data_IF_141910969463
#
_entry.id   IF_141910969463
#
_cell.length_a   1.000
_cell.length_b   1.000
_cell.length_c   1.000
_cell.angle_alpha   90.00
_cell.angle_beta   90.00
_cell.angle_gamma   90.00
#
_symmetry.space_group_name_H-M   'P 1'
#
loop_
_entity.id
_entity.type
_entity.pdbx_description
1 polymer ?
#
# COMPACT_ATOMS: atom_id res chain seq x y z
N UNK A 1 -27.93 -32.04 -14.41
CA UNK A 1 -26.63 -31.50 -15.62
C UNK A 1 -26.36 -30.41 -15.79
N UNK A 2 -25.10 -30.17 -15.15
CA UNK A 2 -24.59 -29.14 -15.22
C UNK A 2 -23.05 -29.18 -15.43
N UNK A 3 -22.51 -29.18 -16.35
CA UNK A 3 -20.58 -29.19 -17.04
C UNK A 3 -19.89 -28.56 -15.86
N UNK A 4 -18.83 -29.29 -15.49
CA UNK A 4 -17.65 -28.89 -14.70
C UNK A 4 -16.76 -28.00 -15.11
N UNK A 5 -16.60 -26.78 -14.74
CA UNK A 5 -14.99 -26.73 -15.54
C UNK A 5 -14.24 -26.55 -14.26
N UNK A 6 -13.19 -27.43 -14.19
CA UNK A 6 -11.95 -27.46 -13.10
C UNK A 6 -10.62 -26.66 -14.20
N UNK A 7 -9.95 -25.98 -13.57
CA UNK A 7 -8.66 -25.16 -14.59
C UNK A 7 -8.30 -25.65 -13.79
N UNK A 8 -7.29 -26.98 -14.32
CA UNK A 8 -6.04 -27.52 -13.68
C UNK A 8 -4.86 -26.66 -13.87
N UNK A 9 -4.33 -25.58 -13.42
CA UNK A 9 -2.89 -25.22 -13.75
C UNK A 9 -1.59 -26.14 -13.61
N UNK A 10 -1.40 -26.83 -14.89
CA UNK A 10 -0.48 -27.44 -15.28
C UNK A 10 0.57 -27.45 -14.13
N UNK A 11 1.44 -28.31 -12.98
CA UNK A 11 2.55 -28.67 -12.79
C UNK A 11 3.16 -29.53 -13.77
N UNK A 12 4.21 -28.95 -14.59
CA UNK A 12 4.73 -29.16 -15.34
C UNK A 12 6.42 -29.82 -14.91
N UNK A 13 6.07 -31.22 -14.39
CA UNK A 13 7.48 -31.46 -13.67
C UNK A 13 7.21 -32.93 -14.68
N UNK A 14 8.67 -32.94 -15.64
CA UNK A 14 9.13 -33.99 -16.39
C UNK A 14 10.89 -33.55 -16.21
N UNK A 15 11.18 -34.56 -15.47
CA UNK A 15 12.54 -34.51 -15.37
C UNK A 15 13.08 -35.59 -16.70
N UNK A 16 14.03 -35.47 -17.28
CA UNK A 16 14.53 -36.28 -18.18
C UNK A 16 15.95 -37.12 -17.68
N UNK A 17 16.12 -37.71 -17.02
CA UNK A 17 17.22 -38.58 -16.62
C UNK A 17 18.20 -39.06 -17.83
N UNK A 18 18.90 -37.83 -17.87
CA UNK A 18 20.22 -38.58 -18.48
C UNK A 18 21.23 -39.01 -17.50
N UNK A 19 22.01 -39.71 -17.58
CA UNK A 19 23.12 -40.37 -16.82
C UNK A 19 24.37 -40.26 -17.63
N UNK A 20 25.14 -39.67 -17.27
CA UNK A 20 26.55 -39.72 -18.08
C UNK A 20 27.95 -38.91 -16.94
N UNK A 21 28.12 -39.26 -15.95
CA UNK A 21 29.85 -39.16 -15.74
C UNK A 21 30.72 -37.95 -16.03
N UNK A 22 30.97 -37.58 -14.60
CA UNK A 22 32.17 -36.12 -14.44
C UNK A 22 32.27 -34.93 -14.96
N UNK A 23 31.32 -34.25 -14.68
CA UNK A 23 31.30 -33.02 -14.64
C UNK A 23 31.23 -31.84 -13.37
N UNK A 24 32.03 -31.46 -12.94
CA UNK A 24 31.55 -30.42 -11.16
C UNK A 24 31.28 -29.24 -11.92
N UNK A 25 29.92 -29.26 -12.10
CA UNK A 25 29.06 -28.38 -12.38
C UNK A 25 28.03 -28.13 -11.06
N UNK A 26 28.43 -27.33 -10.21
CA UNK A 26 27.60 -26.56 -9.59
C UNK A 26 26.77 -25.78 -9.83
N UNK A 27 25.69 -26.52 -10.71
CA UNK A 27 24.30 -25.24 -11.66
C UNK A 27 23.94 -24.95 -10.04
N UNK A 28 24.60 -24.11 -9.42
CA UNK A 28 23.76 -23.16 -8.44
C UNK A 28 22.84 -22.43 -9.65
N UNK A 29 21.79 -22.51 -9.41
CA UNK A 29 20.32 -21.95 -10.18
C UNK A 29 20.70 -20.73 -9.74
N UNK A 30 21.20 -19.45 -10.75
CA UNK A 30 21.54 -18.11 -10.72
C UNK A 30 19.91 -17.84 -10.34
N UNK A 31 20.00 -17.19 -8.83
CA UNK A 31 18.80 -16.68 -8.49
C UNK A 31 19.01 -14.73 -9.12
N UNK A 32 18.08 -15.05 -9.87
CA UNK A 32 17.78 -13.77 -10.55
C UNK A 32 16.75 -12.81 -9.63
N UNK A 33 17.39 -11.78 -8.94
CA UNK A 33 16.69 -11.60 -8.01
C UNK A 33 16.52 -10.34 -8.89
N UNK A 34 14.85 -9.92 -8.28
CA UNK A 34 13.79 -9.33 -9.21
C UNK A 34 13.50 -7.97 -8.07
N UNK A 35 13.97 -6.99 -8.38
CA UNK A 35 14.14 -5.69 -7.71
C UNK A 35 12.53 -5.07 -8.21
N UNK A 36 12.09 -3.90 -6.78
CA UNK A 36 11.13 -3.31 -6.84
C UNK A 36 11.11 -2.34 -7.55
N UNK A 37 10.52 -1.68 -8.64
CA UNK A 37 9.99 -0.28 -9.28
C UNK A 37 10.22 0.51 -8.33
N UNK A 38 11.66 1.62 -8.06
CA UNK A 38 11.43 2.82 -6.84
C UNK A 38 11.94 3.86 -7.04
N UNK A 39 10.88 4.71 -8.22
CA UNK A 39 11.19 5.70 -9.35
C UNK A 39 11.35 7.05 -8.71
N UNK A 40 10.82 7.16 -7.39
CA UNK A 40 11.52 8.26 -6.54
C UNK A 40 12.54 7.76 -5.57
N UNK A 41 13.88 9.30 -5.82
CA UNK A 41 15.02 8.71 -5.52
C UNK A 41 15.21 9.12 -3.74
N UNK A 42 14.22 9.75 -3.39
CA UNK A 42 14.21 10.20 -2.15
C UNK A 42 13.06 9.09 -1.03
N UNK A 43 12.04 8.14 -2.10
CA UNK A 43 11.63 7.07 -1.19
C UNK A 43 12.60 5.67 -1.63
N UNK A 44 13.28 5.68 -3.03
CA UNK A 44 14.27 4.57 -2.57
C UNK A 44 15.25 5.10 -1.58
N UNK A 45 15.96 5.72 -1.40
CA UNK A 45 16.59 6.38 -0.52
C UNK A 45 16.48 6.33 1.20
N UNK A 46 14.82 6.47 1.26
CA UNK A 46 14.60 6.31 2.47
C UNK A 46 14.45 4.90 2.81
N UNK A 47 14.01 3.48 1.73
CA UNK A 47 13.97 2.58 2.16
C UNK A 47 15.30 1.69 2.30
N UNK A 48 16.43 1.86 1.48
CA UNK A 48 17.88 2.17 1.45
C UNK A 48 18.54 2.05 2.64
N UNK A 49 17.96 2.87 3.37
CA UNK A 49 18.66 3.64 5.17
C UNK A 49 17.82 3.04 6.13
N UNK A 50 16.79 2.02 5.80
CA UNK A 50 16.29 0.93 6.73
C UNK A 50 16.46 -0.01 6.35
N UNK A 51 17.43 -0.62 7.04
CA UNK A 51 18.39 -1.95 7.59
C UNK A 51 17.52 -3.08 7.97
N UNK A 52 16.44 -3.33 8.17
CA UNK A 52 15.27 -4.02 8.85
C UNK A 52 14.26 -4.14 6.94
N UNK A 53 14.45 -3.14 6.14
CA UNK A 53 14.07 -3.37 5.02
C UNK A 53 15.82 -3.86 3.41
N UNK A 54 16.37 -3.00 3.99
CA UNK A 54 17.64 -3.38 3.16
C UNK A 54 18.32 -4.14 3.99
N UNK A 55 17.86 -5.63 4.13
CA UNK A 55 18.78 -6.42 4.54
C UNK A 55 19.93 -6.88 4.19
N UNK A 56 20.77 -6.94 3.07
CA UNK A 56 21.69 -7.25 1.97
C UNK A 56 22.88 -6.05 1.97
N UNK A 57 22.05 -4.90 2.21
CA UNK A 57 23.17 -3.71 2.63
C UNK A 57 23.35 -3.56 1.20
N UNK A 58 22.54 -3.62 -0.09
CA UNK A 58 22.99 -3.22 -1.56
C UNK A 58 22.12 -2.22 -1.80
N UNK A 59 22.40 -1.82 -2.95
CA UNK A 59 21.91 -0.15 -3.50
C UNK A 59 20.49 -0.65 -4.11
N UNK A 60 19.76 -1.63 -4.01
CA UNK A 60 18.44 -1.97 -4.42
C UNK A 60 17.69 -2.42 -3.49
N UNK A 61 16.17 -2.10 -3.64
CA UNK A 61 15.03 -3.14 -2.59
C UNK A 61 14.74 -4.32 -3.37
N UNK A 62 15.07 -5.55 -2.94
CA UNK A 62 14.08 -6.54 -3.53
C UNK A 62 12.47 -7.27 -3.19
N UNK A 63 12.17 -7.89 -4.13
CA UNK A 63 10.88 -8.49 -3.34
C UNK A 63 10.84 -9.02 -2.30
N UNK A 64 11.46 -9.85 -2.34
CA UNK A 64 11.83 -11.05 -1.03
C UNK A 64 12.39 -10.21 0.34
N UNK A 65 12.55 -8.67 0.00
CA UNK A 65 13.31 -7.93 1.39
C UNK A 65 11.95 -6.51 1.02
N UNK A 66 11.22 -6.61 0.69
CA UNK A 66 9.84 -5.37 0.71
C UNK A 66 8.71 -6.78 1.13
N UNK A 67 8.64 -8.19 0.62
CA UNK A 67 7.53 -8.98 1.43
C UNK A 67 7.90 -9.60 2.68
N UNK A 68 9.39 -9.31 3.28
CA UNK A 68 9.50 -9.70 4.38
C UNK A 68 9.56 -9.11 5.59
N UNK A 69 9.60 -7.74 5.35
CA UNK A 69 9.62 -6.62 6.00
C UNK A 69 8.03 -6.36 6.51
N UNK A 70 7.87 -6.40 8.08
CA UNK A 70 6.75 -6.48 9.16
C UNK A 70 7.04 -4.95 10.03
N UNK A 71 5.93 -4.02 9.97
CA UNK A 71 6.34 -3.28 11.19
C UNK A 71 5.86 -1.81 10.45
N UNK A 72 6.28 -0.94 10.93
CA UNK A 72 6.04 0.45 10.84
C UNK A 72 6.93 1.16 9.55
N UNK A 73 6.05 1.50 7.97
CA UNK A 73 7.41 2.44 7.41
C UNK A 73 7.15 4.03 7.54
N UNK A 74 8.25 5.04 8.05
CA UNK A 74 8.46 6.14 8.80
C UNK A 74 8.95 7.06 7.70
N UNK A 75 8.23 7.61 6.95
CA UNK A 75 8.90 8.11 5.78
C UNK A 75 8.61 9.97 5.54
N UNK A 76 8.36 10.17 6.68
CA UNK A 76 8.22 11.62 6.67
C UNK A 76 8.72 12.98 6.35
N UNK A 77 8.30 14.28 5.95
CA UNK A 77 9.42 15.18 6.19
C UNK A 77 10.73 14.88 5.14
N UNK A 78 10.40 13.86 3.95
CA UNK A 78 11.58 13.24 3.02
C UNK A 78 11.49 14.03 1.84
N UNK A 79 10.98 14.83 1.46
CA UNK A 79 10.69 15.19 0.19
C UNK A 79 10.12 14.22 -1.27
N UNK A 80 9.45 13.07 -0.53
CA UNK A 80 8.85 11.87 -1.57
C UNK A 80 7.42 12.84 -2.06
N UNK A 81 7.89 12.67 -3.46
CA UNK A 81 6.54 13.40 -4.70
C UNK A 81 5.66 11.72 -5.02
N UNK A 82 6.52 10.74 -5.01
CA UNK A 82 5.89 9.33 -5.31
C UNK A 82 6.47 7.87 -4.80
N UNK A 83 5.02 7.40 -4.00
CA UNK A 83 4.88 5.96 -3.44
C UNK A 83 5.54 4.73 -4.14
N UNK A 84 5.56 4.87 -5.67
CA UNK A 84 5.51 3.34 -6.80
C UNK A 84 6.24 2.79 -6.37
N UNK A 85 5.93 1.49 -5.64
CA UNK A 85 6.88 0.42 -4.98
C UNK A 85 6.29 -0.20 -3.71
N UNK A 86 5.61 1.05 -3.10
CA UNK A 86 5.19 0.54 -1.34
C UNK A 86 3.82 -0.46 -1.84
N UNK A 87 3.25 -1.05 -2.90
CA UNK A 87 2.19 -1.76 -2.69
C UNK A 87 3.60 -3.40 -2.90
N UNK A 88 4.89 -3.57 -3.06
CA UNK A 88 5.45 -4.50 -2.22
C UNK A 88 5.70 -4.96 -0.68
N UNK A 89 5.62 -4.17 -0.27
CA UNK A 89 5.55 -3.59 1.40
C UNK A 89 4.39 -4.26 2.27
N UNK A 90 4.27 -5.53 1.09
CA UNK A 90 2.38 -6.14 1.97
C UNK A 90 2.01 -5.88 3.29
N UNK A 91 3.20 -6.26 4.21
CA UNK A 91 3.30 -6.53 5.77
C UNK A 91 3.22 -5.39 6.26
N UNK A 92 3.29 -4.02 6.18
CA UNK A 92 3.41 -3.08 7.10
C UNK A 92 1.85 -2.49 8.03
N UNK A 93 2.02 -2.25 9.19
CA UNK A 93 0.63 -1.84 9.54
C UNK A 93 0.69 -0.66 9.88
N UNK A 94 1.56 0.29 9.71
CA UNK A 94 1.36 1.85 9.87
C UNK A 94 2.33 1.99 9.06
N UNK A 95 1.53 3.51 8.50
CA UNK A 95 2.26 4.28 7.22
C UNK A 95 2.15 5.97 8.00
N UNK A 96 3.53 6.19 8.05
CA UNK A 96 3.47 7.62 8.38
C UNK A 96 4.47 8.50 7.17
N UNK A 97 3.63 9.11 6.53
CA UNK A 97 4.86 10.12 5.04
C UNK A 97 3.88 11.20 4.88
N UNK A 98 3.54 11.71 6.06
CA UNK A 98 3.14 13.18 6.27
C UNK A 98 4.29 14.59 5.82
N UNK A 99 3.51 15.79 5.17
CA UNK A 99 4.64 16.62 4.86
C UNK A 99 5.44 16.00 3.72
N UNK A 100 5.19 15.66 2.98
CA UNK A 100 5.93 15.15 1.88
C UNK A 100 4.72 16.01 0.19
N UNK A 101 5.29 15.72 -0.77
CA UNK A 101 4.64 16.21 -2.00
C UNK A 101 3.94 15.01 -2.83
N UNK A 102 3.25 14.11 -2.01
CA UNK A 102 2.93 13.02 -2.47
C UNK A 102 1.59 13.45 -3.20
N UNK A 103 1.60 13.36 -4.83
CA UNK A 103 0.36 13.43 -5.52
C UNK A 103 -1.05 12.14 -6.10
N UNK A 104 -0.13 11.13 -5.89
CA UNK A 104 -0.53 9.51 -6.16
C UNK A 104 -0.49 8.69 -5.59
N UNK A 105 -1.20 7.93 -4.77
CA UNK A 105 -0.85 7.06 -3.60
C UNK A 105 -1.52 5.87 -4.36
N UNK A 106 -0.82 4.76 -3.98
CA UNK A 106 -1.71 3.17 -4.00
C UNK A 106 -1.38 2.48 -3.14
N UNK A 107 -2.33 1.96 -2.21
CA UNK A 107 -2.38 1.25 -0.72
C UNK A 107 -2.92 0.03 -1.20
N UNK A 108 -3.65 -0.28 -2.33
CA UNK A 108 -4.60 -1.81 -2.11
C UNK A 108 -3.75 -2.72 -1.94
N UNK A 109 -2.52 -3.03 -1.88
CA UNK A 109 -1.82 -4.11 -2.05
C UNK A 109 -1.59 -4.11 -0.48
N UNK A 110 -1.17 -3.06 0.25
CA UNK A 110 -0.92 -3.03 2.14
C UNK A 110 -2.12 -3.33 3.05
N UNK A 111 -2.61 -4.18 2.81
CA UNK A 111 -3.77 -4.75 3.10
C UNK A 111 -3.91 -5.10 4.66
N UNK A 112 -2.58 -5.11 5.19
CA UNK A 112 -2.47 -5.31 6.92
C UNK A 112 -2.52 -3.96 7.61
N UNK A 113 -2.35 -2.45 6.70
CA UNK A 113 -2.67 -1.04 7.41
C UNK A 113 -3.62 -0.95 8.62
N UNK A 114 -3.22 -0.50 9.39
CA UNK A 114 -4.32 -0.05 10.74
C UNK A 114 -3.84 1.21 10.87
N UNK A 115 -2.84 1.97 10.98
CA UNK A 115 -2.62 3.69 10.61
C UNK A 115 -2.27 3.69 9.03
N UNK A 116 -3.02 4.98 8.60
CA UNK A 116 -2.46 5.83 7.91
C UNK A 116 -2.12 7.25 7.81
N UNK A 117 -1.25 7.82 8.14
CA UNK A 117 -0.70 9.10 8.47
C UNK A 117 -0.44 9.99 6.38
N UNK A 118 -1.10 10.48 6.56
CA UNK A 118 -0.19 11.45 5.25
C UNK A 118 -0.76 12.96 4.85
N UNK A 119 -1.25 13.45 6.08
CA UNK A 119 -1.36 14.63 6.63
C UNK A 119 -0.52 15.97 5.65
N UNK A 120 -0.63 16.60 4.90
CA UNK A 120 0.20 18.32 4.45
C UNK A 120 1.10 17.44 3.30
N UNK A 121 0.48 16.76 2.17
CA UNK A 121 0.73 16.14 1.36
C UNK A 121 -0.02 17.19 0.14
N UNK A 122 -0.14 16.59 -1.54
CA UNK A 122 -0.94 17.20 -1.99
C UNK A 122 -1.62 16.24 -2.93
N UNK A 123 -2.31 15.05 -2.42
CA UNK A 123 -3.26 14.08 -2.71
C UNK A 123 -4.52 14.88 -3.58
N UNK A 124 -4.68 13.65 -4.65
CA UNK A 124 -6.31 14.30 -5.15
C UNK A 124 -7.48 13.26 -4.98
N UNK A 125 -6.74 11.93 -4.78
CA UNK A 125 -7.42 10.92 -4.85
C UNK A 125 -7.24 9.52 -3.84
N UNK A 126 -7.86 9.28 -3.07
CA UNK A 126 -7.51 8.27 -1.57
C UNK A 126 -8.80 7.51 -2.06
N UNK A 127 -8.30 5.89 -2.52
CA UNK A 127 -9.01 5.22 -2.07
C UNK A 127 -8.32 3.77 -1.09
N UNK A 128 -9.02 3.63 0.01
CA UNK A 128 -8.66 2.62 1.02
C UNK A 128 -10.14 1.87 1.20
N UNK A 129 -10.63 1.41 0.42
CA UNK A 129 -11.62 0.53 0.32
C UNK A 129 -10.96 -0.86 0.44
N UNK A 130 -10.02 -1.39 0.22
CA UNK A 130 -9.02 -2.61 0.31
C UNK A 130 -8.56 -2.40 1.45
N UNK A 131 -8.46 -1.51 2.67
CA UNK A 131 -7.82 -1.81 3.92
C UNK A 131 -8.67 -1.69 4.88
N UNK A 132 -9.06 -3.49 5.09
CA UNK A 132 -10.06 -3.60 6.06
C UNK A 132 -9.85 -3.75 7.60
N UNK A 133 -8.44 -3.26 7.80
CA UNK A 133 -8.22 -3.00 9.07
C UNK A 133 -7.71 -1.78 9.89
N UNK A 134 -7.94 -0.69 9.51
CA UNK A 134 -7.37 0.51 9.08
C UNK A 134 -8.65 0.75 9.94
N UNK A 135 -8.04 1.59 11.12
CA UNK A 135 -8.59 1.92 12.46
C UNK A 135 -8.06 3.75 13.05
N UNK A 136 -7.05 4.22 11.90
CA UNK A 136 -6.97 5.22 12.01
C UNK A 136 -5.95 5.87 10.93
N UNK A 137 -7.34 7.41 10.51
CA UNK A 137 -6.55 7.62 9.17
C UNK A 137 -6.45 9.39 9.19
N UNK A 138 -5.65 9.85 8.91
CA UNK A 138 -5.08 11.20 8.89
C UNK A 138 -4.75 11.83 7.37
N UNK A 139 -5.59 12.52 7.00
CA UNK A 139 -5.30 13.00 5.39
C UNK A 139 -5.89 14.36 5.10
N UNK A 140 -5.56 14.73 6.39
CA UNK A 140 -6.17 17.01 6.59
C UNK A 140 -5.54 17.65 5.67
N UNK A 141 -5.66 18.51 5.69
CA UNK A 141 -4.73 19.31 4.52
C UNK A 141 -4.06 18.35 3.56
N UNK A 142 -4.85 18.45 2.67
CA UNK A 142 -4.57 17.52 0.78
C UNK A 142 -5.80 18.64 -0.09
N UNK A 143 -5.30 18.09 -1.45
CA UNK A 143 -6.00 18.76 -2.13
C UNK A 143 -7.06 18.07 -2.63
N UNK A 144 -7.64 16.73 -1.61
CA UNK A 144 -8.51 16.05 -2.29
C UNK A 144 -10.19 15.84 -2.57
N UNK A 145 -9.97 15.21 -3.94
CA UNK A 145 -11.17 15.56 -4.78
C UNK A 145 -12.04 14.79 -4.58
N UNK A 146 -11.77 13.04 -4.17
CA UNK A 146 -12.34 11.74 -3.71
C UNK A 146 -11.91 11.43 -2.61
N UNK A 147 -12.67 10.81 -1.67
CA UNK A 147 -12.25 9.93 -0.76
C UNK A 147 -13.03 8.81 -0.34
N UNK A 148 -12.78 7.83 -0.79
CA UNK A 148 -13.55 6.53 -0.31
C UNK A 148 -12.50 5.70 0.68
N UNK A 149 -13.49 5.84 1.88
CA UNK A 149 -13.03 5.25 2.93
C UNK A 149 -13.97 3.85 3.06
N UNK A 150 -14.79 3.45 2.38
CA UNK A 150 -15.97 2.16 2.64
C UNK A 150 -15.16 1.40 2.66
N UNK A 151 -14.64 0.61 3.53
CA UNK A 151 -14.09 -0.36 3.55
C UNK A 151 -14.36 -1.91 4.59
N UNK A 152 -15.94 -1.96 5.00
CA UNK A 152 -16.46 -2.83 5.61
C UNK A 152 -15.95 -2.18 7.30
N UNK A 153 -15.19 -1.49 8.04
CA UNK A 153 -14.77 -0.90 9.04
C UNK A 153 -14.78 0.41 9.36
N UNK A 154 -15.47 1.05 8.77
CA UNK A 154 -15.28 2.53 9.53
C UNK A 154 -16.22 2.44 10.90
N UNK A 155 -16.72 1.40 11.20
CA UNK A 155 -17.27 1.29 12.93
C UNK A 155 -16.29 1.49 14.06
N UNK A 156 -14.67 0.98 13.65
CA UNK A 156 -13.91 0.27 14.30
C UNK A 156 -12.61 1.70 14.38
N UNK A 157 -12.92 3.11 13.09
CA UNK A 157 -12.40 4.13 12.69
C UNK A 157 -12.22 4.86 14.48
N UNK A 158 -10.91 5.01 15.11
CA UNK A 158 -10.80 5.69 16.04
C UNK A 158 -10.64 6.64 15.93
N UNK A 159 -10.24 7.25 14.69
CA UNK A 159 -9.81 8.70 14.42
C UNK A 159 -10.07 9.05 12.53
N UNK A 160 -10.23 9.93 11.83
CA UNK A 160 -10.14 10.24 10.85
C UNK A 160 -10.56 11.99 10.65
N UNK A 161 -9.20 12.18 9.95
CA UNK A 161 -9.50 13.68 10.00
C UNK A 161 -8.64 14.13 8.18
N UNK A 162 -10.00 14.53 7.65
CA UNK A 162 -10.12 14.92 5.94
C UNK A 162 -9.91 16.38 6.33
N UNK A 163 -10.06 17.09 7.14
CA UNK A 163 -10.41 18.99 6.80
C UNK A 163 -9.31 19.59 6.26
N UNK A 164 -9.38 20.75 6.04
CA UNK A 164 -8.32 21.28 4.87
C UNK A 164 -8.26 20.85 3.63
N UNK A 165 -9.49 20.10 3.21
CA UNK A 165 -9.55 19.78 1.72
C UNK A 165 -10.34 20.04 0.94
N UNK A 166 -10.57 21.49 0.77
CA UNK A 166 -11.20 22.27 0.27
C UNK A 166 -12.43 21.82 -0.93
N UNK A 167 -11.67 21.29 -1.89
CA UNK A 167 -11.78 20.85 -2.86
C UNK A 167 -13.16 19.35 -2.72
N UNK A 168 -12.70 18.94 -1.78
CA UNK A 168 -13.30 17.57 -1.66
C UNK A 168 -15.15 17.43 -1.02
N UNK A 169 -15.66 17.46 -2.18
CA UNK A 169 -17.44 17.51 -2.11
C UNK A 169 -17.91 16.14 -1.03
N UNK A 170 -17.30 15.22 -1.52
CA UNK A 170 -18.11 14.09 -0.37
C UNK A 170 -16.90 13.10 -0.08
N UNK A 171 -16.98 12.43 1.07
CA UNK A 171 -16.56 10.89 1.04
C UNK A 171 -17.48 9.79 1.53
N UNK A 172 -17.14 8.65 0.68
CA UNK A 172 -17.50 7.58 0.95
C UNK A 172 -17.35 6.44 2.15
N UNK A 173 -18.23 6.37 2.60
CA UNK A 173 -18.79 5.35 3.34
C UNK A 173 -19.72 4.13 3.43
N UNK A 174 -19.23 3.10 4.24
CA UNK A 174 -19.89 1.74 4.67
C UNK A 174 -20.91 2.10 4.38
N UNK A 175 -22.08 1.04 4.23
CA UNK A 175 -23.98 1.04 4.68
C UNK A 175 -24.11 0.96 5.74
N UNK A 176 -24.77 1.99 6.16
CA UNK A 176 -25.88 1.76 7.36
C UNK A 176 -24.56 2.58 8.75
N UNK A 177 -23.31 2.93 8.57
CA UNK A 177 -22.41 3.70 9.15
C UNK A 177 -22.87 5.09 9.33
N UNK A 178 -22.48 5.50 10.68
CA UNK A 178 -23.32 7.06 10.89
C UNK A 178 -21.93 7.42 11.38
N UNK A 179 -20.62 8.62 10.56
CA UNK A 179 -19.81 9.15 11.33
C UNK A 179 -20.14 9.53 12.78
N UNK A 180 -19.10 9.43 13.93
CA UNK A 180 -19.22 9.47 15.20
C UNK A 180 -18.25 10.64 15.63
N UNK A 181 -18.22 11.08 16.86
CA UNK A 181 -16.90 11.90 17.23
C UNK A 181 -15.56 11.32 16.76
N UNK A 182 -14.79 12.16 16.79
CA UNK A 182 -13.49 11.74 15.76
C UNK A 182 -13.29 12.14 14.22
N UNK A 183 -14.29 11.67 13.94
CA UNK A 183 -14.71 11.70 12.53
C UNK A 183 -15.14 13.71 11.81
N UNK A 184 -13.57 14.20 11.69
CA UNK A 184 -13.66 15.65 11.24
C UNK A 184 -13.74 15.65 9.41
N UNK A 185 -14.38 16.25 9.05
CA UNK A 185 -14.00 16.92 7.76
C UNK A 185 -14.29 18.52 7.52
N UNK A 186 -14.34 19.07 5.95
CA UNK A 186 -14.74 20.41 5.59
C UNK A 186 -16.28 20.50 5.86
N UNK A 187 -16.86 21.98 6.07
CA UNK A 187 -18.08 22.40 6.14
C UNK A 187 -18.84 21.47 4.76
N UNK A 188 -18.13 21.74 3.78
CA UNK A 188 -18.81 21.54 2.42
C UNK A 188 -18.95 20.24 2.22
N UNK A 189 -18.06 19.31 2.65
CA UNK A 189 -17.61 18.24 2.46
C UNK A 189 -18.99 17.44 3.06
N UNK A 190 -19.67 16.44 2.39
CA UNK A 190 -20.72 15.83 2.83
C UNK A 190 -20.65 13.75 2.74
N UNK A 191 -21.42 13.19 3.91
CA UNK A 191 -21.11 11.32 3.71
C UNK A 191 -21.82 11.05 2.57
N UNK A 192 -21.25 10.08 1.67
CA UNK A 192 -22.38 9.30 0.94
C UNK A 192 -21.67 7.75 0.84
N UNK A 193 -22.86 7.30 0.67
CA UNK A 193 -22.65 5.58 0.63
C UNK A 193 -22.59 4.79 -1.24
N UNK A 194 -22.89 5.74 -1.96
CA UNK A 194 -22.10 5.28 -3.13
C UNK A 194 -21.25 6.41 -3.73
N UNK A 195 -20.31 6.27 -4.85
CA UNK A 195 -19.14 7.23 -5.34
C UNK A 195 -19.87 8.76 -5.79
N UNK A 196 -18.80 10.12 -4.87
CA UNK A 196 -18.98 11.14 -5.69
C UNK A 196 -19.26 11.53 -6.96
N UNK A 197 -20.43 11.92 -7.45
CA UNK A 197 -20.64 12.30 -8.88
C UNK A 197 -19.51 13.28 -8.82
#
# INVERSE_FOLDING_TARGET
>A
MKKTVLVLSTLALVSFYACSSDDDSNSSEDIVEVYVNIPDANFKSALLENTSINTNEDEEISYAEAEAFEGNLLISNQEIEDLTGIEALKNIEVLTAFNNSISTIDLSSNTKLRQVLLESNSIENLDISMLPALEDLKVHTNDLLSLNVANGNNASFTRMEAQGNFSLACIVIDEDFTPTDGWNKDLETYYSITPCD
#
